data_IF_100590174343
#
_entry.id   IF_100590174343
#
_cell.length_a   1.000
_cell.length_b   1.000
_cell.length_c   1.000
_cell.angle_alpha   90.00
_cell.angle_beta   90.00
_cell.angle_gamma   90.00
#
_symmetry.space_group_name_H-M   'P 1'
#
loop_
_entity.id
_entity.type
_entity.pdbx_description
1 polymer ?
#
# COMPACT_ATOMS: atom_id res chain seq x y z
N UNK A 1 0.51 -14.24 73.57
CA UNK A 1 -0.86 -13.52 73.20
C UNK A 1 -0.77 -13.47 71.62
N UNK A 2 -2.04 -14.04 71.14
CA UNK A 2 -2.16 -13.99 69.53
C UNK A 2 -2.13 -12.69 68.98
N UNK A 3 -1.82 -12.87 68.15
CA UNK A 3 -2.84 -12.23 66.79
C UNK A 3 -1.90 -11.15 65.65
N UNK A 4 -2.14 -11.34 64.52
CA UNK A 4 -2.68 -12.20 63.06
C UNK A 4 -2.48 -11.66 61.90
N UNK A 5 -2.16 -12.01 61.01
CA UNK A 5 -2.69 -11.83 59.57
C UNK A 5 -1.58 -10.63 58.78
N UNK A 6 -1.01 -11.64 57.33
CA UNK A 6 -1.33 -12.67 56.71
C UNK A 6 -0.99 -12.85 54.98
N UNK A 7 -0.80 -13.91 54.76
CA UNK A 7 0.31 -14.56 53.43
C UNK A 7 -0.53 -13.64 52.41
N UNK A 8 -0.35 -13.52 51.27
CA UNK A 8 -0.24 -14.18 50.33
C UNK A 8 1.24 -13.82 49.55
N UNK A 9 1.76 -14.54 49.16
CA UNK A 9 2.55 -15.45 48.33
C UNK A 9 2.34 -15.57 46.90
N UNK A 10 2.72 -15.21 45.83
CA UNK A 10 2.91 -15.24 44.44
C UNK A 10 4.39 -15.30 43.90
N UNK A 11 5.59 -16.23 44.05
CA UNK A 11 6.48 -16.68 43.30
C UNK A 11 6.29 -16.24 41.58
N UNK A 12 7.42 -15.31 41.08
CA UNK A 12 7.31 -15.18 39.69
C UNK A 12 8.84 -16.10 39.76
N UNK A 13 8.37 -17.11 39.22
CA UNK A 13 9.71 -18.02 38.89
C UNK A 13 9.79 -18.46 37.79
N UNK A 14 11.03 -17.63 36.87
CA UNK A 14 11.43 -18.43 35.47
C UNK A 14 10.58 -18.02 34.34
N UNK A 15 11.24 -17.09 33.27
CA UNK A 15 12.30 -17.74 32.79
C UNK A 15 12.22 -18.76 31.12
N UNK A 16 13.03 -18.24 30.21
CA UNK A 16 12.92 -18.26 28.75
C UNK A 16 12.77 -17.48 27.40
N UNK A 17 13.28 -16.68 26.47
CA UNK A 17 13.36 -17.16 25.55
C UNK A 17 12.53 -16.49 24.41
N UNK A 18 12.70 -14.87 24.03
CA UNK A 18 11.84 -14.49 22.84
C UNK A 18 13.12 -14.01 22.19
N UNK A 19 13.93 -14.70 22.12
CA UNK A 19 15.62 -14.82 21.45
C UNK A 19 14.80 -15.65 19.90
N UNK A 20 14.27 -16.69 20.27
CA UNK A 20 14.70 -18.07 19.18
C UNK A 20 12.84 -18.52 18.99
N UNK A 21 11.84 -17.01 18.47
CA UNK A 21 11.03 -17.42 18.08
C UNK A 21 11.39 -17.34 16.32
N UNK A 22 11.46 -19.13 16.17
CA UNK A 22 12.77 -19.41 15.02
C UNK A 22 11.92 -18.39 13.51
N UNK A 23 13.47 -18.82 12.64
CA UNK A 23 12.91 -18.80 11.31
C UNK A 23 11.93 -20.17 10.95
N UNK A 24 11.02 -20.20 11.24
CA UNK A 24 9.64 -20.89 10.83
C UNK A 24 9.32 -20.24 9.14
N UNK A 25 10.04 -20.10 7.94
CA UNK A 25 9.62 -20.14 6.94
C UNK A 25 8.29 -20.44 6.55
N UNK A 26 7.28 -20.19 7.10
CA UNK A 26 5.98 -20.58 6.62
C UNK A 26 6.44 -20.14 5.32
N UNK A 27 6.33 -20.95 4.67
CA UNK A 27 6.41 -21.48 2.71
C UNK A 27 5.37 -20.68 2.10
N UNK A 28 5.58 -19.41 2.26
CA UNK A 28 4.91 -18.64 1.14
C UNK A 28 4.85 -18.80 -0.13
N UNK A 29 5.20 -19.92 -0.73
CA UNK A 29 5.37 -20.58 -1.89
C UNK A 29 3.57 -20.79 -2.26
N UNK A 30 2.64 -21.28 -1.09
CA UNK A 30 1.66 -22.15 -0.95
C UNK A 30 0.21 -20.47 -2.09
N UNK A 31 0.65 -19.27 -1.30
CA UNK A 31 -0.02 -18.16 -1.76
C UNK A 31 0.29 -17.81 -2.98
N UNK A 32 1.32 -17.96 -3.94
CA UNK A 32 1.56 -18.00 -5.34
C UNK A 32 1.29 -18.64 -6.29
N UNK A 33 0.75 -19.93 -5.80
CA UNK A 33 -0.12 -20.71 -6.39
C UNK A 33 -1.65 -21.05 -6.64
N UNK A 34 -1.81 -19.96 -6.31
CA UNK A 34 -3.50 -19.45 -6.02
C UNK A 34 -3.76 -18.91 -7.41
N UNK A 35 -5.29 -18.69 -8.14
CA UNK A 35 -5.60 -18.43 -8.94
C UNK A 35 -5.51 -17.00 -8.87
N UNK A 36 -5.58 -16.23 -9.89
CA UNK A 36 -5.19 -14.82 -9.64
C UNK A 36 -6.23 -13.82 -9.07
N UNK A 37 -7.55 -14.24 -9.57
CA UNK A 37 -8.65 -13.70 -8.45
C UNK A 37 -8.32 -14.27 -6.74
N UNK A 38 -8.16 -14.90 -6.52
CA UNK A 38 -7.67 -15.93 -5.25
C UNK A 38 -6.70 -14.80 -4.26
N UNK A 39 -5.50 -14.77 -5.45
CA UNK A 39 -4.53 -13.63 -4.81
C UNK A 39 -4.51 -11.95 -4.47
N UNK A 40 -5.53 -11.33 -5.87
CA UNK A 40 -6.51 -10.20 -5.52
C UNK A 40 -7.26 -10.24 -4.20
N UNK A 41 -8.16 -11.02 -3.81
CA UNK A 41 -8.77 -11.19 -2.60
C UNK A 41 -7.74 -11.12 -1.30
N UNK A 42 -6.83 -12.09 -1.83
CA UNK A 42 -6.11 -11.73 -0.31
C UNK A 42 -5.25 -10.59 -0.60
N UNK A 43 -4.91 -10.30 -1.26
CA UNK A 43 -4.49 -8.48 -1.65
C UNK A 43 -5.14 -7.83 -0.92
N UNK A 44 -6.42 -7.67 -1.27
CA UNK A 44 -7.75 -6.63 -0.54
C UNK A 44 -7.80 -6.87 0.98
N UNK A 45 -7.74 -7.99 1.31
CA UNK A 45 -7.20 -7.73 2.62
C UNK A 45 -6.35 -7.34 3.50
N UNK A 46 -5.30 -7.67 2.72
CA UNK A 46 -3.93 -6.82 3.36
C UNK A 46 -3.69 -5.50 3.24
N UNK A 47 -4.54 -4.63 1.55
CA UNK A 47 -5.02 -3.59 1.93
C UNK A 47 -5.87 -2.78 2.76
N UNK A 48 -6.61 -3.36 3.21
CA UNK A 48 -7.37 -3.44 4.60
C UNK A 48 -7.22 -2.98 5.53
N UNK A 49 -5.66 -4.41 5.78
CA UNK A 49 -4.89 -4.29 7.06
C UNK A 49 -4.15 -3.03 6.85
N UNK A 50 -3.46 -2.78 5.71
CA UNK A 50 -2.73 -1.54 5.83
C UNK A 50 -3.10 -0.61 6.18
N UNK A 51 -4.54 -0.09 5.97
CA UNK A 51 -5.48 0.88 6.18
C UNK A 51 -5.74 1.32 7.34
N UNK A 52 -5.67 0.20 8.34
CA UNK A 52 -6.02 0.07 9.58
C UNK A 52 -5.29 1.63 10.77
N UNK A 53 -6.36 2.09 11.15
CA UNK A 53 -5.79 3.54 12.32
C UNK A 53 -5.00 3.22 12.76
N UNK A 54 -5.16 2.11 13.95
CA UNK A 54 -3.74 1.24 14.21
C UNK A 54 -2.51 1.26 13.76
N UNK A 55 -1.21 2.12 14.17
CA UNK A 55 -0.36 2.17 13.38
C UNK A 55 0.57 0.73 13.47
N UNK A 56 0.69 0.07 14.29
CA UNK A 56 1.24 -0.95 15.11
C UNK A 56 0.93 -2.07 13.92
N UNK A 57 -0.66 -1.99 13.76
CA UNK A 57 -0.64 -3.40 13.01
C UNK A 57 -0.43 -2.87 10.88
N UNK A 58 -1.03 -1.47 10.75
CA UNK A 58 -0.55 -1.29 9.91
C UNK A 58 0.67 -1.05 8.97
N UNK A 59 1.64 -1.18 9.92
CA UNK A 59 3.27 -1.36 9.71
C UNK A 59 3.68 -2.80 9.76
N UNK A 60 2.96 -3.40 11.02
CA UNK A 60 2.93 -4.72 10.25
C UNK A 60 2.86 -5.49 9.16
N UNK A 61 1.50 -4.99 8.67
CA UNK A 61 1.15 -5.67 7.66
C UNK A 61 1.79 -5.02 6.07
N UNK A 62 2.29 -3.84 6.34
CA UNK A 62 3.41 -3.05 5.55
C UNK A 62 4.65 -4.11 5.36
N UNK A 63 5.11 -4.39 6.72
CA UNK A 63 6.05 -5.34 6.69
C UNK A 63 6.25 -6.57 5.81
N UNK A 64 5.33 -7.86 6.40
CA UNK A 64 4.23 -8.50 5.48
C UNK A 64 4.34 -8.66 4.30
N UNK A 65 3.86 -7.31 3.90
CA UNK A 65 3.34 -7.45 2.11
C UNK A 65 4.72 -7.10 1.34
N UNK A 66 5.95 -6.37 2.20
CA UNK A 66 7.03 -5.66 1.61
C UNK A 66 8.14 -6.56 1.09
N UNK A 67 8.59 -7.41 2.39
CA UNK A 67 9.43 -7.95 2.80
C UNK A 67 9.33 -9.81 3.08
N UNK A 68 7.76 -10.20 2.92
CA UNK A 68 7.77 -11.93 2.62
C UNK A 68 6.60 -12.00 1.24
N UNK A 69 5.76 -10.75 1.60
CA UNK A 69 4.96 -11.64 -0.03
C UNK A 69 5.03 -10.68 -1.18
N UNK A 70 5.32 -9.60 -1.18
CA UNK A 70 6.06 -8.97 -2.51
C UNK A 70 7.23 -10.14 -3.16
N UNK A 71 8.61 -10.23 -1.99
CA UNK A 71 9.32 -11.32 -2.48
C UNK A 71 8.93 -12.53 -3.11
N UNK A 72 8.07 -13.29 -2.42
CA UNK A 72 7.80 -14.36 -2.67
C UNK A 72 7.27 -14.34 -3.79
N UNK A 73 6.11 -13.09 -4.36
CA UNK A 73 5.28 -12.74 -5.49
C UNK A 73 6.56 -12.56 -6.57
N UNK A 74 7.42 -12.17 -6.45
CA UNK A 74 8.13 -11.83 -7.68
C UNK A 74 9.65 -13.14 -8.16
N UNK A 75 9.91 -13.92 -6.98
CA UNK A 75 10.51 -15.08 -7.58
C UNK A 75 9.52 -16.44 -8.12
N UNK A 76 8.47 -15.70 -8.30
CA UNK A 76 7.15 -17.04 -8.73
C UNK A 76 6.98 -16.13 -10.36
N UNK A 77 6.17 -14.91 -10.35
CA UNK A 77 5.73 -14.01 -11.49
C UNK A 77 7.16 -13.68 -12.47
N UNK A 78 8.23 -13.63 -11.87
CA UNK A 78 9.37 -12.56 -12.75
C UNK A 78 10.07 -13.48 -13.38
N UNK A 79 10.64 -13.41 -14.84
CA UNK A 79 10.79 -14.11 -15.31
C UNK A 79 12.54 -13.79 -14.77
N UNK A 80 13.77 -14.40 -15.45
CA UNK A 80 15.41 -14.22 -14.68
C UNK A 80 16.00 -13.18 -14.99
N UNK A 81 15.07 -12.20 -16.34
CA UNK A 81 15.46 -11.26 -17.12
C UNK A 81 15.14 -9.97 -16.10
N UNK A 82 13.98 -9.86 -15.89
CA UNK A 82 12.78 -9.12 -14.91
C UNK A 82 13.49 -9.01 -13.69
N UNK A 83 13.75 -10.46 -12.90
CA UNK A 83 14.39 -10.59 -11.72
C UNK A 83 15.42 -9.65 -11.53
N UNK A 84 16.68 -9.89 -12.50
CA UNK A 84 17.77 -8.93 -12.76
C UNK A 84 17.75 -7.69 -12.77
N UNK A 85 16.91 -6.94 -13.95
CA UNK A 85 16.12 -5.85 -13.57
C UNK A 85 15.55 -4.97 -12.42
N UNK A 86 14.77 -6.21 -11.93
CA UNK A 86 14.43 -5.77 -10.51
C UNK A 86 15.11 -5.84 -9.19
N UNK A 87 16.21 -6.64 -9.25
CA UNK A 87 17.60 -6.34 -7.92
C UNK A 87 18.21 -5.37 -8.63
N UNK A 88 18.40 -5.14 -9.58
CA UNK A 88 19.63 -3.72 -10.31
C UNK A 88 18.64 -2.52 -9.50
N UNK A 89 17.54 -2.35 -9.84
CA UNK A 89 16.79 -1.07 -9.37
C UNK A 89 16.56 -1.04 -7.91
N UNK A 90 16.43 -2.12 -7.15
CA UNK A 90 16.67 -2.33 -5.97
C UNK A 90 18.10 -2.21 -5.56
N UNK A 91 18.94 -2.49 -5.95
CA UNK A 91 20.08 -2.44 -5.52
C UNK A 91 20.28 -0.62 -6.04
N UNK A 92 20.42 -0.32 -7.32
CA UNK A 92 20.66 1.34 -7.38
C UNK A 92 19.68 2.31 -5.96
N UNK A 93 18.31 1.96 -5.91
CA UNK A 93 17.52 2.34 -4.77
C UNK A 93 18.21 2.54 -3.55
N UNK A 94 18.48 1.04 -2.85
CA UNK A 94 18.89 1.14 -1.55
C UNK A 94 20.14 2.13 -1.98
N UNK A 95 21.65 1.98 -2.83
CA UNK A 95 21.95 2.74 -3.23
C UNK A 95 21.93 4.31 -3.31
N UNK A 96 20.63 4.88 -3.09
CA UNK A 96 20.07 6.13 -3.60
C UNK A 96 19.53 6.64 -2.14
N UNK A 97 18.96 5.72 -1.45
CA UNK A 97 18.50 6.03 -0.25
C UNK A 97 20.06 6.34 0.78
N UNK A 98 21.12 5.42 0.80
CA UNK A 98 22.17 5.98 1.07
C UNK A 98 22.94 7.17 0.72
N UNK A 99 22.88 7.45 -0.15
CA UNK A 99 23.81 8.50 -0.89
C UNK A 99 22.70 9.41 -1.25
N UNK A 100 22.48 10.58 -0.38
CA UNK A 100 22.24 11.98 -0.94
C UNK A 100 23.45 12.70 -1.21
N UNK A 101 23.68 12.79 -2.43
CA UNK A 101 24.29 13.68 -3.10
C UNK A 101 24.54 13.37 -4.84
N UNK A 102 23.77 13.61 -5.55
CA UNK A 102 24.43 13.28 -6.84
C UNK A 102 23.18 14.36 -7.81
N UNK A 103 23.73 15.57 -8.23
CA UNK A 103 23.18 16.54 -9.38
C UNK A 103 23.08 16.19 -11.13
N UNK A 104 22.11 15.79 -10.85
CA UNK A 104 21.69 15.48 -12.66
C UNK A 104 20.38 15.33 -12.94
N UNK A 105 19.28 15.17 -14.28
CA UNK A 105 18.13 15.14 -14.79
C UNK A 105 17.65 14.19 -13.68
N UNK A 106 18.28 13.15 -13.13
CA UNK A 106 17.65 12.28 -12.15
C UNK A 106 16.82 12.61 -11.21
N UNK A 107 16.71 14.55 -10.52
CA UNK A 107 16.11 14.95 -10.01
C UNK A 107 14.30 14.47 -10.06
N UNK A 108 14.17 14.21 -10.86
CA UNK A 108 12.56 13.86 -11.05
C UNK A 108 12.05 12.95 -10.58
N UNK A 109 12.78 11.79 -10.66
CA UNK A 109 12.38 10.57 -9.45
C UNK A 109 12.71 10.83 -8.19
N UNK A 110 13.71 11.29 -8.03
CA UNK A 110 13.87 11.78 -6.21
C UNK A 110 12.70 12.98 -5.85
N UNK A 111 12.30 13.61 -6.62
CA UNK A 111 11.73 14.97 -6.17
C UNK A 111 10.06 14.05 -6.02
N UNK A 112 9.54 12.77 -7.15
CA UNK A 112 8.50 12.00 -6.69
C UNK A 112 8.59 11.10 -5.30
N UNK A 113 9.91 10.58 -5.19
CA UNK A 113 9.86 9.92 -3.97
C UNK A 113 9.93 10.99 -2.36
N UNK A 114 10.53 12.24 -2.69
CA UNK A 114 10.52 13.29 -1.46
C UNK A 114 9.06 14.10 -1.01
N UNK A 115 8.28 14.21 -2.28
CA UNK A 115 6.59 14.18 -2.53
C UNK A 115 5.69 13.22 -2.28
N UNK A 116 6.03 12.07 -2.58
CA UNK A 116 5.32 11.14 -2.04
C UNK A 116 5.58 10.63 -0.59
N UNK A 117 6.34 10.39 0.25
CA UNK A 117 7.09 10.80 1.78
C UNK A 117 6.52 11.55 2.15
N UNK A 118 6.62 13.00 1.70
CA UNK A 118 6.06 14.29 2.43
C UNK A 118 4.45 13.91 2.31
N UNK A 119 4.00 13.26 1.16
CA UNK A 119 2.17 13.08 1.22
C UNK A 119 1.89 12.03 1.86
N UNK A 120 2.36 11.20 1.85
CA UNK A 120 2.47 9.51 2.08
C UNK A 120 1.64 9.69 3.60
N UNK A 121 0.74 9.89 4.47
CA UNK A 121 0.48 9.16 5.79
C UNK A 121 1.44 7.66 6.61
N UNK A 122 2.01 7.69 8.00
CA UNK A 122 1.90 6.44 8.09
C UNK A 122 0.98 5.05 7.21
N UNK A 123 1.16 3.92 7.51
CA UNK A 123 2.74 3.52 7.67
C UNK A 123 3.71 3.49 6.33
N UNK A 124 3.11 4.36 5.38
CA UNK A 124 4.41 4.28 4.26
C UNK A 124 5.17 5.23 4.61
N UNK A 125 6.85 5.22 4.84
CA UNK A 125 7.71 5.34 4.59
C UNK A 125 8.19 6.90 4.00
N UNK A 126 7.74 6.25 2.66
CA UNK A 126 7.98 6.63 1.51
C UNK A 126 7.59 5.87 0.41
N UNK A 127 8.89 5.88 -0.61
CA UNK A 127 8.60 4.56 -1.50
C UNK A 127 8.40 3.22 -1.10
N UNK A 128 7.51 2.64 -1.70
CA UNK A 128 6.76 0.37 -0.78
C UNK A 128 7.74 -0.35 -1.88
N UNK A 129 7.99 -1.30 -1.57
CA UNK A 129 9.36 -2.47 -1.73
C UNK A 129 8.85 -2.63 -3.42
N UNK A 130 9.55 -3.07 -4.67
CA UNK A 130 9.49 -3.26 -5.92
C UNK A 130 8.35 -4.16 -5.80
N UNK A 131 8.91 -5.34 -5.56
CA UNK A 131 8.16 -6.88 -5.12
C UNK A 131 6.37 -6.75 -5.19
N UNK A 132 6.22 -5.92 -4.06
CA UNK A 132 4.67 -5.44 -3.50
C UNK A 132 4.28 -4.28 -4.74
N UNK A 133 5.10 -3.93 -5.26
CA UNK A 133 4.60 -2.76 -6.17
C UNK A 133 3.77 -3.01 -7.33
N UNK A 134 4.30 -4.16 -8.00
CA UNK A 134 4.56 -5.01 -9.35
C UNK A 134 3.36 -5.90 -8.81
N UNK A 135 2.96 -6.81 -8.26
CA UNK A 135 1.89 -7.55 -7.43
C UNK A 135 0.91 -6.66 -7.06
N UNK A 136 0.73 -5.47 -6.92
CA UNK A 136 0.03 -4.81 -6.61
C UNK A 136 -0.94 -4.46 -7.72
N UNK A 137 0.62 -3.80 -8.86
CA UNK A 137 -0.16 -3.50 -10.29
C UNK A 137 -0.82 -4.40 -10.48
N UNK A 138 -0.09 -5.60 -10.84
CA UNK A 138 -0.75 -6.65 -11.77
C UNK A 138 -2.33 -7.04 -11.45
N UNK A 139 -2.26 -6.90 -10.05
CA UNK A 139 -3.67 -7.12 -9.30
C UNK A 139 -4.52 -6.15 -9.43
N UNK A 140 -4.14 -4.98 -9.94
CA UNK A 140 -4.87 -3.67 -9.32
C UNK A 140 -6.12 -3.50 -10.15
N UNK A 141 -6.94 -4.24 -11.59
CA UNK A 141 -8.18 -4.43 -12.23
C UNK A 141 -8.64 -4.72 -10.91
N UNK A 142 -8.24 -6.28 -10.53
CA UNK A 142 -9.50 -6.86 -9.52
C UNK A 142 -9.90 -6.56 -8.16
N UNK A 143 -8.84 -5.37 -7.61
CA UNK A 143 -8.62 -4.23 -6.95
C UNK A 143 -9.71 -3.17 -7.14
N UNK A 144 -9.84 -2.94 -7.98
CA UNK A 144 -10.60 -1.05 -8.16
C UNK A 144 -11.97 -1.79 -8.75
N UNK A 145 -12.76 -2.69 -8.70
CA UNK A 145 -13.85 -2.74 -8.83
C UNK A 145 -14.45 -3.17 -7.81
N UNK A 146 -13.76 -3.50 -6.13
CA UNK A 146 -14.98 -3.84 -5.12
C UNK A 146 -14.37 -2.60 -4.23
N UNK A 147 -13.03 -1.87 -4.56
CA UNK A 147 -12.89 -0.71 -3.68
C UNK A 147 -13.81 0.47 -4.53
N UNK A 148 -14.44 0.59 -5.63
CA UNK A 148 -15.19 1.59 -6.25
C UNK A 148 -16.62 1.41 -5.53
N UNK A 149 -16.88 -0.21 -5.11
CA UNK A 149 -18.65 -0.60 -4.98
C UNK A 149 -18.52 -0.35 -3.35
N UNK A 150 -17.81 -0.46 -2.21
CA UNK A 150 -17.00 0.18 -0.75
C UNK A 150 -17.09 1.26 -0.76
N UNK A 151 -17.09 2.59 -1.72
CA UNK A 151 -16.95 3.71 -1.96
C UNK A 151 -18.10 4.31 -1.98
N UNK A 152 -18.67 3.67 -2.69
CA UNK A 152 -20.44 4.02 -3.24
C UNK A 152 -21.28 3.59 -1.78
N UNK A 153 -20.65 2.92 -0.85
CA UNK A 153 -21.46 2.30 0.35
C UNK A 153 -22.43 3.31 1.06
N UNK A 154 -23.34 2.76 1.42
CA UNK A 154 -24.20 3.83 2.34
C UNK A 154 -23.65 4.11 4.12
N UNK A 155 -22.94 3.31 4.35
CA UNK A 155 -22.37 3.60 5.66
C UNK A 155 -20.97 4.29 5.88
N UNK A 156 -20.96 5.31 6.64
CA UNK A 156 -19.58 5.63 6.50
C UNK A 156 -18.47 5.24 6.73
N UNK A 157 -18.56 4.07 7.72
CA UNK A 157 -17.15 3.20 7.97
C UNK A 157 -16.71 3.04 6.92
N UNK A 158 -17.63 1.99 6.29
CA UNK A 158 -17.29 1.07 4.73
C UNK A 158 -16.45 2.33 4.08
N UNK A 159 -17.23 3.22 3.73
CA UNK A 159 -16.48 4.55 2.34
C UNK A 159 -15.18 4.67 2.89
N UNK A 160 -15.24 5.36 4.36
CA UNK A 160 -13.59 5.50 4.88
C UNK A 160 -13.19 4.67 4.94
N UNK A 161 -12.87 3.17 5.13
CA UNK A 161 -12.13 2.10 4.93
C UNK A 161 -11.80 1.82 3.20
N UNK A 162 -12.29 2.18 2.27
CA UNK A 162 -12.30 2.15 1.17
C UNK A 162 -11.54 3.49 0.78
N UNK A 163 -11.99 4.55 1.10
CA UNK A 163 -11.03 5.43 0.33
C UNK A 163 -9.66 5.36 1.02
N UNK A 164 -9.25 4.95 2.47
CA UNK A 164 -7.72 4.52 2.62
C UNK A 164 -7.37 3.39 1.93
N UNK A 165 -8.12 2.21 1.42
CA UNK A 165 -7.33 1.16 1.05
C UNK A 165 -7.31 1.74 -0.69
N UNK A 166 -7.75 2.57 -1.08
CA UNK A 166 -7.55 3.69 -2.55
C UNK A 166 -6.68 3.98 -2.25
N UNK A 167 -6.53 4.80 -1.13
CA UNK A 167 -5.23 5.48 -0.95
C UNK A 167 -3.70 4.94 -1.21
N UNK A 168 -3.88 3.52 -0.11
CA UNK A 168 -2.88 2.90 -0.06
C UNK A 168 -2.36 1.47 -1.25
N UNK A 169 -3.52 1.57 -2.51
CA UNK A 169 -3.37 0.87 -3.54
C UNK A 169 -2.70 1.63 -4.50
N UNK A 170 -2.64 3.03 -4.62
CA UNK A 170 -2.35 4.22 -5.06
C UNK A 170 -0.82 4.33 -4.88
N UNK A 171 -0.84 4.16 -3.50
CA UNK A 171 1.12 4.01 -2.96
C UNK A 171 1.84 2.60 -3.83
N UNK A 172 1.16 1.89 -3.83
CA UNK A 172 1.86 0.79 -4.51
C UNK A 172 2.08 0.90 -5.28
N UNK A 173 0.93 1.38 -6.70
CA UNK A 173 0.65 0.93 -8.38
C UNK A 173 1.77 2.07 -8.49
N UNK A 174 2.00 3.63 -7.89
CA UNK A 174 2.36 4.85 -8.51
C UNK A 174 1.90 4.98 -9.79
N UNK A 175 2.42 5.19 -10.80
CA UNK A 175 2.70 5.01 -12.58
C UNK A 175 2.10 4.10 -12.78
N UNK A 176 1.92 2.67 -13.06
CA UNK A 176 1.96 1.96 -13.54
C UNK A 176 0.23 1.68 -13.45
N UNK A 177 -0.53 2.66 -13.40
CA UNK A 177 -2.43 2.77 -13.10
C UNK A 177 -3.13 2.61 -14.78
N UNK A 178 -2.10 2.34 -15.56
CA UNK A 178 -2.69 3.45 -17.14
C UNK A 178 -3.75 2.63 -17.39
N UNK A 179 -3.97 1.82 -17.18
CA UNK A 179 -5.03 0.57 -18.12
C UNK A 179 -6.59 0.88 -17.30
N UNK A 180 -6.22 0.90 -15.64
CA UNK A 180 -7.59 0.99 -15.10
C UNK A 180 -7.32 3.01 -14.80
N UNK A 181 -6.75 3.84 -15.11
CA UNK A 181 -6.87 4.95 -14.66
C UNK A 181 -7.73 6.02 -14.99
N UNK A 182 -8.66 5.04 -16.21
CA UNK A 182 -10.06 6.31 -16.24
C UNK A 182 -10.92 5.79 -15.24
N UNK A 183 -10.92 4.50 -14.56
CA UNK A 183 -12.06 4.01 -13.55
C UNK A 183 -11.54 4.87 -12.21
N UNK A 184 -9.99 4.92 -11.95
CA UNK A 184 -9.69 5.47 -10.97
C UNK A 184 -9.84 7.13 -11.01
N UNK A 185 -9.79 7.54 -11.78
CA UNK A 185 -10.63 9.25 -12.18
C UNK A 185 -11.95 9.12 -11.68
N UNK A 186 -12.98 8.36 -12.22
CA UNK A 186 -14.61 8.33 -11.98
C UNK A 186 -14.46 8.21 -10.33
N UNK A 187 -14.20 7.26 -9.76
CA UNK A 187 -13.83 6.99 -8.71
C UNK A 187 -13.43 8.10 -7.45
N UNK A 188 -11.86 8.86 -8.20
CA UNK A 188 -11.71 9.76 -7.45
C UNK A 188 -12.66 10.93 -7.50
N UNK A 189 -13.09 11.51 -8.46
CA UNK A 189 -13.93 12.44 -8.59
C UNK A 189 -15.19 12.37 -8.04
N UNK A 190 -16.00 10.95 -7.92
CA UNK A 190 -17.22 11.05 -7.28
C UNK A 190 -17.11 10.84 -5.57
N UNK A 191 -15.87 10.32 -5.00
CA UNK A 191 -15.68 10.58 -3.56
C UNK A 191 -15.16 11.32 -3.25
N UNK A 192 -14.73 12.52 -3.89
CA UNK A 192 -13.78 13.39 -3.60
C UNK A 192 -14.80 14.88 -2.75
N UNK A 193 -16.28 14.58 -3.40
CA UNK A 193 -17.10 15.17 -2.80
C UNK A 193 -18.07 14.60 -2.04
N UNK A 194 -17.65 13.50 -0.91
CA UNK A 194 -18.40 13.00 -0.10
C UNK A 194 -18.52 14.01 0.82
N UNK A 195 -19.53 13.71 1.74
CA UNK A 195 -20.50 14.37 3.22
C UNK A 195 -19.43 14.03 3.97
N UNK A 196 -18.60 13.63 4.32
CA UNK A 196 -17.41 12.61 5.62
C UNK A 196 -16.44 12.98 4.67
N UNK A 197 -15.70 14.12 6.01
CA UNK A 197 -14.39 15.05 5.25
C UNK A 197 -13.45 14.05 5.49
N UNK A 198 -13.64 12.81 6.11
CA UNK A 198 -12.39 12.00 6.00
C UNK A 198 -12.00 10.78 4.70
N UNK A 199 -13.44 10.61 4.21
CA UNK A 199 -13.40 9.98 3.01
C UNK A 199 -12.74 11.31 2.14
N UNK A 200 -13.77 12.35 2.10
CA UNK A 200 -12.80 13.60 1.08
C UNK A 200 -11.46 13.55 1.19
N UNK A 201 -10.70 13.86 2.51
CA UNK A 201 -9.83 14.30 2.67
C UNK A 201 -8.68 12.62 2.42
N UNK A 202 -9.01 11.53 2.51
CA UNK A 202 -8.39 10.48 2.31
C UNK A 202 -7.93 10.18 0.51
N UNK A 203 -9.58 10.18 0.01
CA UNK A 203 -9.95 10.48 -1.65
C UNK A 203 -9.06 11.44 -2.28
N UNK A 204 -8.41 12.83 -1.44
CA UNK A 204 -7.62 13.71 -2.25
C UNK A 204 -6.26 13.41 -1.99
N UNK A 205 -6.06 12.70 -0.59
CA UNK A 205 -4.66 12.25 -0.73
C UNK A 205 -4.55 11.56 -1.41
N UNK A 206 -5.54 10.64 -2.17
CA UNK A 206 -5.55 9.51 -3.40
C UNK A 206 -5.13 9.94 -4.37
N UNK A 207 -5.77 11.12 -5.08
CA UNK A 207 -5.01 12.03 -5.78
C UNK A 207 -3.98 12.98 -6.07
N UNK A 208 -3.38 13.19 -5.03
CA UNK A 208 -2.49 14.27 -4.95
C UNK A 208 -0.98 12.13 -5.05
N UNK A 209 -1.33 11.40 -4.75
CA UNK A 209 -0.46 10.19 -5.12
C UNK A 209 -0.18 9.70 -6.22
N UNK A 210 -1.48 9.96 -7.23
CA UNK A 210 -1.80 9.51 -8.68
C UNK A 210 -1.15 11.13 -9.61
N UNK A 211 -1.35 11.70 -9.04
CA UNK A 211 -0.84 13.52 -9.67
C UNK A 211 0.47 13.31 -9.42
N UNK A 212 1.34 12.96 -8.46
CA UNK A 212 2.88 12.69 -8.52
C UNK A 212 3.51 11.74 -9.36
N UNK A 213 2.64 10.47 -9.13
CA UNK A 213 3.31 9.40 -10.00
C UNK A 213 3.15 9.39 -11.57
N UNK A 214 1.68 9.99 -11.85
CA UNK A 214 1.50 9.71 -13.29
C UNK A 214 1.30 10.95 -13.99
N UNK A 215 2.29 11.13 -15.21
CA UNK A 215 2.58 11.97 -15.98
C UNK A 215 1.35 13.35 -16.08
N UNK A 216 1.16 14.33 -16.46
CA UNK A 216 -0.03 14.59 -17.04
C UNK A 216 -0.56 14.63 -18.10
N UNK A 217 0.27 14.33 -18.96
CA UNK A 217 -0.34 13.64 -20.38
C UNK A 217 -0.89 12.55 -20.52
N UNK A 218 -1.05 11.76 -19.33
CA UNK A 218 -1.89 10.73 -19.19
C UNK A 218 -3.67 10.36 -18.19
N UNK A 219 -3.64 11.48 -17.65
CA UNK A 219 -4.46 11.71 -17.02
C UNK A 219 -5.13 13.25 -17.11
N UNK A 220 -4.87 14.06 -17.77
CA UNK A 220 -5.52 15.53 -17.77
C UNK A 220 -6.07 15.19 -19.33
N UNK A 221 -6.01 14.58 -20.67
CA UNK A 221 -7.09 14.36 -21.44
C UNK A 221 -8.62 13.72 -20.61
N UNK A 222 -8.51 13.17 -19.96
CA UNK A 222 -9.64 12.26 -19.23
C UNK A 222 -10.48 13.51 -18.38
N UNK A 223 -10.09 14.23 -17.51
CA UNK A 223 -10.73 15.30 -17.11
C UNK A 223 -11.28 16.32 -17.83
N UNK A 224 -10.57 16.78 -18.82
CA UNK A 224 -10.66 17.82 -20.10
C UNK A 224 -12.22 16.83 -20.49
N UNK A 225 -12.42 15.91 -21.09
CA UNK A 225 -13.68 14.91 -21.70
C UNK A 225 -14.72 15.35 -20.50
N UNK A 226 -14.37 15.21 -19.24
CA UNK A 226 -15.14 15.29 -18.21
C UNK A 226 -15.99 16.24 -18.37
N UNK A 227 -14.73 17.53 -18.29
CA UNK A 227 -15.67 19.13 -18.02
C UNK A 227 -15.97 19.35 -19.32
N UNK A 228 -16.01 19.17 -20.36
CA UNK A 228 -16.74 19.57 -21.77
C UNK A 228 -17.85 18.36 -21.62
N UNK A 229 -18.15 17.41 -21.26
CA UNK A 229 -19.19 16.71 -21.43
C UNK A 229 -20.26 17.41 -20.81
N UNK A 230 -19.34 17.90 -19.22
CA UNK A 230 -20.81 18.82 -18.37
C UNK A 230 -20.99 20.19 -18.57
N UNK A 231 -20.42 20.58 -19.56
CA UNK A 231 -20.28 22.09 -19.58
C UNK A 231 -21.28 22.36 -21.05
N UNK A 232 -21.97 21.63 -21.65
CA UNK A 232 -22.52 21.82 -22.62
C UNK A 232 -24.33 20.85 -22.55
#
# INVERSE_FOLDING_TARGET
NNSDNNNNGCNVRNNKDYSNLGDKTYSTSHVSSLPESTQAALLAILMVGLSDPHAPTASAVLSLVESRIGVAWTRRHLNDTERAEASDLEQEEESRRRGLEGCGDRGAIDAVLVRLASRTPHPFPGRTAFGARRMVTRLLPWLIQPIGKELGEWTTEQRKTAARVLFATLVFAEADVSEVLPKIMSLLCAAIGDEDKDVALWTLSACHVMGSCVLPKRWLPLVLDHLVAVGG
#
